data_IF_352513986900
#
_entry.id   IF_352513986900
#
_cell.length_a   1.000
_cell.length_b   1.000
_cell.length_c   1.000
_cell.angle_alpha   90.00
_cell.angle_beta   90.00
_cell.angle_gamma   90.00
#
_symmetry.space_group_name_H-M   'P 1'
#
loop_
_entity.id
_entity.type
_entity.pdbx_description
1 polymer ?
#
# COMPACT_ATOMS: atom_id res chain seq x y z
N UNK A 1 12.50 14.11 -8.39
CA UNK A 1 11.42 14.62 -8.87
C UNK A 1 10.79 13.74 -7.30
N UNK A 2 9.85 14.86 -6.26
CA UNK A 2 9.25 14.27 -5.43
C UNK A 2 7.75 14.26 -6.11
N UNK A 3 7.06 12.92 -5.39
CA UNK A 3 6.22 12.15 -5.72
C UNK A 3 5.40 12.30 -4.26
N UNK A 4 5.67 12.05 -3.43
CA UNK A 4 5.26 12.93 -1.89
C UNK A 4 5.46 13.60 -1.03
N UNK A 5 4.72 14.70 -0.89
CA UNK A 5 4.78 16.22 -0.19
C UNK A 5 3.44 15.98 0.97
N UNK A 6 4.30 16.13 2.27
CA UNK A 6 2.95 16.10 3.72
C UNK A 6 3.92 17.23 4.35
N UNK A 7 2.38 18.72 3.78
CA UNK A 7 3.19 20.06 4.46
C UNK A 7 2.16 20.31 6.10
N UNK A 8 3.12 20.48 6.96
CA UNK A 8 2.09 20.85 8.00
C UNK A 8 0.94 19.93 8.59
N UNK A 9 1.21 18.93 8.70
CA UNK A 9 0.13 17.61 9.06
C UNK A 9 -0.35 17.58 10.59
N UNK A 10 -1.47 18.03 11.04
CA UNK A 10 -1.81 17.96 12.40
C UNK A 10 -3.03 16.61 12.55
N UNK A 11 -2.81 15.96 13.12
CA UNK A 11 -3.68 15.36 13.46
C UNK A 11 -4.01 14.76 14.98
N UNK A 12 -4.98 14.46 15.37
CA UNK A 12 -5.45 14.11 16.74
C UNK A 12 -6.72 13.30 17.06
N UNK A 13 -6.59 12.22 17.92
CA UNK A 13 -7.38 11.25 18.37
C UNK A 13 -7.82 12.07 19.63
N UNK A 14 -9.19 12.77 19.72
CA UNK A 14 -9.72 13.43 21.12
C UNK A 14 -8.80 14.26 22.18
N UNK A 15 -7.96 14.21 22.60
CA UNK A 15 -7.02 14.74 23.68
C UNK A 15 -5.80 14.60 22.93
N UNK A 16 -5.44 13.47 22.16
CA UNK A 16 -3.74 13.03 22.07
C UNK A 16 -3.74 13.66 20.64
N UNK A 17 -2.13 14.21 20.78
CA UNK A 17 -1.94 14.85 19.64
C UNK A 17 -0.85 13.56 18.95
N UNK A 18 -1.63 13.22 17.62
CA UNK A 18 -0.50 12.58 17.05
C UNK A 18 0.39 13.10 16.04
N UNK A 19 0.00 13.96 14.86
CA UNK A 19 0.93 15.07 14.70
C UNK A 19 0.46 16.15 14.89
N UNK A 20 1.81 17.01 15.03
CA UNK A 20 1.73 18.36 15.19
C UNK A 20 2.76 19.15 14.01
N UNK A 21 2.20 19.77 13.04
CA UNK A 21 3.36 20.24 11.94
C UNK A 21 4.41 19.56 11.20
N UNK A 22 3.87 17.99 11.16
CA UNK A 22 4.43 17.05 10.55
C UNK A 22 4.58 17.42 8.71
N UNK A 23 5.86 17.26 8.77
CA UNK A 23 6.69 17.58 7.41
C UNK A 23 7.10 16.48 6.70
N UNK A 24 7.16 15.77 5.74
CA UNK A 24 7.34 15.15 4.77
C UNK A 24 7.88 14.89 3.54
N UNK A 25 9.03 14.91 2.59
CA UNK A 25 8.83 14.91 1.32
C UNK A 25 9.71 13.12 0.86
N UNK A 26 8.70 12.56 -0.31
CA UNK A 26 9.71 11.62 -0.97
C UNK A 26 9.54 11.51 -2.11
N UNK A 27 10.49 11.04 -2.64
CA UNK A 27 10.93 10.87 -4.09
C UNK A 27 10.13 10.15 -5.17
N UNK A 28 10.06 10.06 -5.92
CA UNK A 28 10.39 8.71 -7.00
C UNK A 28 10.68 7.72 -6.90
N UNK A 29 9.52 6.97 -6.99
CA UNK A 29 10.53 4.89 -7.36
C UNK A 29 11.29 5.36 -6.13
N UNK A 30 10.75 5.84 -5.30
CA UNK A 30 11.53 5.18 -3.49
C UNK A 30 10.57 4.11 -2.93
N UNK A 31 11.49 3.51 -2.08
CA UNK A 31 10.84 2.65 -0.85
C UNK A 31 11.48 2.92 0.22
N UNK A 32 10.13 3.48 1.37
CA UNK A 32 10.20 4.32 2.81
C UNK A 32 9.71 3.03 3.38
N UNK A 33 10.23 2.83 4.54
CA UNK A 33 9.55 1.62 5.82
C UNK A 33 9.34 3.19 6.86
N UNK A 34 8.01 3.21 7.21
CA UNK A 34 7.71 3.73 8.75
C UNK A 34 7.75 2.50 9.75
N UNK A 35 8.91 2.78 10.72
CA UNK A 35 9.30 2.04 11.68
C UNK A 35 8.98 2.58 12.98
N UNK A 36 8.11 1.66 13.99
CA UNK A 36 7.97 1.97 15.24
C UNK A 36 7.27 1.13 15.97
N UNK A 37 6.76 1.60 17.26
CA UNK A 37 5.78 0.33 17.96
C UNK A 37 4.37 0.79 17.54
N UNK A 38 3.68 -0.71 18.04
CA UNK A 38 2.11 -0.17 17.77
C UNK A 38 1.24 0.68 18.60
N UNK A 39 0.65 1.63 17.56
CA UNK A 39 -0.33 3.09 18.32
C UNK A 39 0.23 3.89 18.21
N UNK A 40 1.97 4.41 17.74
CA UNK A 40 2.44 5.80 17.08
C UNK A 40 2.27 6.22 15.76
N UNK A 41 0.94 6.02 15.02
CA UNK A 41 0.50 7.01 14.38
C UNK A 41 0.39 6.15 13.07
N UNK A 42 1.51 5.19 12.57
CA UNK A 42 1.92 4.91 11.17
C UNK A 42 0.86 4.93 10.11
N UNK A 43 -0.14 3.75 10.54
CA UNK A 43 -1.14 3.63 9.80
C UNK A 43 -2.25 4.85 9.90
N UNK A 44 -1.98 5.50 10.61
CA UNK A 44 -2.94 6.83 10.81
C UNK A 44 -2.81 7.69 9.62
N UNK A 45 -1.39 7.88 9.36
CA UNK A 45 -0.25 8.44 8.32
C UNK A 45 -1.00 7.91 6.91
N UNK A 46 -0.98 6.44 7.04
CA UNK A 46 -1.21 6.07 5.86
C UNK A 46 -3.08 6.33 5.40
N UNK A 47 -3.86 6.36 6.09
CA UNK A 47 -5.06 6.69 5.95
C UNK A 47 -5.04 8.23 5.47
N UNK A 48 -4.25 8.99 6.09
CA UNK A 48 -4.33 10.76 6.02
C UNK A 48 -3.87 10.55 4.70
N UNK A 49 -3.20 10.28 4.05
CA UNK A 49 -1.79 9.67 2.69
C UNK A 49 -3.20 9.69 1.70
N UNK A 50 -3.66 8.59 2.23
CA UNK A 50 -4.84 7.55 0.85
C UNK A 50 -5.80 8.57 0.90
N UNK A 51 -6.29 9.23 2.11
CA UNK A 51 -7.65 9.96 2.20
C UNK A 51 -8.80 9.53 2.79
N UNK A 52 -8.60 8.25 3.83
CA UNK A 52 -9.46 7.54 4.34
C UNK A 52 -9.51 8.24 5.89
N UNK A 53 -8.66 9.31 6.12
CA UNK A 53 -8.55 10.31 7.27
C UNK A 53 -8.76 11.25 6.79
N UNK A 54 -10.03 12.12 6.99
CA UNK A 54 -9.61 13.49 6.22
C UNK A 54 -9.79 14.80 7.33
N UNK A 55 -10.00 13.80 8.66
CA UNK A 55 -10.00 15.22 10.07
C UNK A 55 -8.81 15.13 10.19
N UNK A 56 -8.23 15.83 9.74
CA UNK A 56 -6.45 17.06 9.92
C UNK A 56 -6.36 18.21 9.19
N UNK A 57 -5.47 18.62 9.77
CA UNK A 57 -4.78 20.35 9.00
C UNK A 57 -3.66 20.22 8.12
N UNK A 58 -3.28 20.50 7.19
CA UNK A 58 -2.19 20.37 6.20
C UNK A 58 -2.70 19.99 5.01
N UNK A 59 -1.80 19.69 3.97
CA UNK A 59 -1.50 19.52 2.97
C UNK A 59 -1.28 18.25 2.54
N UNK A 60 -1.37 17.29 1.87
CA UNK A 60 -0.85 16.15 1.05
C UNK A 60 -0.82 16.29 -0.65
N UNK A 61 0.26 16.64 -1.05
CA UNK A 61 0.16 16.70 -2.38
C UNK A 61 1.02 15.44 -3.10
N UNK A 62 0.20 15.22 -3.88
CA UNK A 62 0.86 14.13 -5.21
C UNK A 62 1.19 14.62 -6.31
N UNK A 63 2.40 13.72 -6.57
CA UNK A 63 3.50 14.50 -7.66
C UNK A 63 2.95 16.24 -7.94
N UNK A 64 2.86 17.16 -7.23
CA UNK A 64 3.25 18.12 -6.74
C UNK A 64 1.36 18.65 -6.88
N UNK A 65 0.73 17.60 -6.70
CA UNK A 65 -1.03 18.10 -6.74
C UNK A 65 -1.43 18.06 -5.49
N UNK A 66 -2.10 18.70 -4.83
CA UNK A 66 -2.97 19.13 -3.54
C UNK A 66 -3.91 18.03 -3.89
N UNK A 67 -4.14 16.43 -2.98
CA UNK A 67 -5.42 15.88 -3.17
C UNK A 67 -6.19 15.42 -1.96
N UNK A 68 -5.71 16.88 -1.24
CA UNK A 68 -7.30 16.73 -0.06
C UNK A 68 -8.47 16.32 -0.17
N UNK A 69 -9.01 17.31 -1.53
CA UNK A 69 -10.35 17.08 -1.78
C UNK A 69 -10.64 16.14 -2.91
N UNK A 70 -9.85 15.37 -3.57
CA UNK A 70 -9.75 14.21 -4.64
C UNK A 70 -10.40 13.33 -3.47
N UNK A 71 -11.61 12.63 -3.88
CA UNK A 71 -11.71 11.56 -3.57
C UNK A 71 -10.79 10.29 -3.76
N UNK A 72 -10.39 9.14 -2.61
CA UNK A 72 -9.89 8.08 -2.25
C UNK A 72 -9.97 7.28 -3.87
N UNK A 73 -11.10 6.92 -4.68
CA UNK A 73 -10.82 6.06 -6.06
C UNK A 73 -10.14 6.95 -6.58
N UNK A 74 -9.99 8.09 -6.86
CA UNK A 74 -9.65 9.01 -7.82
C UNK A 74 -7.92 9.49 -7.87
N UNK A 75 -7.48 9.11 -6.29
CA UNK A 75 -5.90 9.93 -5.53
C UNK A 75 -5.08 8.62 -6.56
N UNK A 76 -4.37 8.68 -7.23
CA UNK A 76 -2.95 7.56 -7.61
C UNK A 76 -2.76 6.62 -6.55
N UNK A 77 -3.26 6.53 -5.45
CA UNK A 77 -2.57 6.17 -4.27
C UNK A 77 -3.52 5.01 -3.84
N UNK A 78 -3.05 3.76 -4.02
CA UNK A 78 -3.57 2.58 -3.27
C UNK A 78 -3.08 2.09 -1.50
N UNK A 79 -3.69 1.61 -0.80
CA UNK A 79 -3.79 1.36 0.52
C UNK A 79 -3.72 -0.25 0.56
N UNK A 80 -3.04 -1.09 0.73
CA UNK A 80 -3.48 -2.39 1.22
C UNK A 80 -3.20 -2.41 2.63
N UNK A 81 -4.50 -2.56 3.62
CA UNK A 81 -4.25 -3.04 4.80
C UNK A 81 -3.27 -4.19 5.42
N UNK A 82 -3.10 -4.48 6.85
CA UNK A 82 -2.59 -5.45 7.42
C UNK A 82 -3.49 -6.62 7.23
N UNK A 83 -5.14 -6.64 6.98
CA UNK A 83 -5.39 -7.77 6.47
C UNK A 83 -5.76 -7.84 5.55
N UNK A 84 -5.73 -9.02 4.40
CA UNK A 84 -5.93 -8.92 2.85
C UNK A 84 -7.55 -8.15 2.42
N UNK A 85 -8.51 -8.36 3.06
CA UNK A 85 -9.31 -7.66 2.89
C UNK A 85 -10.23 -8.51 1.27
N UNK A 86 -9.35 -9.49 0.77
CA UNK A 86 -10.03 -9.94 -0.24
C UNK A 86 -11.51 -10.35 0.00
N UNK A 87 -12.57 -10.13 -1.06
CA UNK A 87 -13.84 -10.03 -1.29
C UNK A 87 -14.10 -12.03 -1.61
N UNK A 88 -14.74 -12.35 -0.25
CA UNK A 88 -14.51 -13.82 -0.21
C UNK A 88 -15.61 -14.67 -1.04
N UNK A 89 -16.91 -13.45 -1.78
CA UNK A 89 -17.39 -13.98 -2.88
C UNK A 89 -17.00 -13.92 -4.19
N UNK A 90 -15.83 -13.36 -4.40
CA UNK A 90 -15.45 -13.58 -5.68
C UNK A 90 -14.06 -13.79 -6.00
N UNK A 91 -13.86 -14.62 -7.45
CA UNK A 91 -13.12 -15.38 -7.57
C UNK A 91 -11.76 -14.54 -7.13
N UNK A 92 -10.40 -15.42 -7.43
CA UNK A 92 -9.14 -14.58 -7.44
C UNK A 92 -9.20 -13.53 -8.85
N UNK A 93 -9.30 -13.91 -9.82
CA UNK A 93 -9.54 -13.26 -11.43
C UNK A 93 -10.54 -11.73 -10.63
N UNK A 94 -11.74 -12.39 -10.30
CA UNK A 94 -12.80 -11.00 -9.91
C UNK A 94 -11.82 -10.08 -8.62
N UNK A 95 -11.59 -10.53 -7.83
CA UNK A 95 -10.62 -9.82 -6.93
C UNK A 95 -9.84 -8.57 -7.27
N UNK A 96 -8.88 -9.29 -8.44
CA UNK A 96 -7.90 -8.84 -8.99
C UNK A 96 -8.60 -7.98 -9.95
N UNK A 97 -9.27 -8.31 -10.65
CA UNK A 97 -10.05 -6.95 -12.12
C UNK A 97 -10.85 -5.97 -11.42
N UNK A 98 -10.80 -5.74 -9.96
CA UNK A 98 -12.20 -5.48 -9.37
C UNK A 98 -12.10 -3.59 -9.50
N UNK A 99 -10.82 -3.23 -9.37
CA UNK A 99 -10.34 -1.24 -9.58
C UNK A 99 -10.43 -1.67 -11.22
N UNK A 100 -9.93 -2.30 -12.12
CA UNK A 100 -10.23 -2.07 -13.50
C UNK A 100 -11.18 -2.05 -14.33
N UNK A 101 -12.33 -3.00 -13.66
CA UNK A 101 -13.44 -2.84 -13.84
C UNK A 101 -14.25 -1.33 -13.28
N UNK A 102 -14.19 -0.97 -12.34
CA UNK A 102 -14.53 0.44 -11.73
C UNK A 102 -13.99 1.64 -12.70
N UNK A 103 -12.92 1.20 -13.10
CA UNK A 103 -12.59 2.37 -14.09
C UNK A 103 -12.93 2.00 -15.37
N UNK A 104 -13.59 1.46 -15.73
CA UNK A 104 -14.25 1.17 -17.07
C UNK A 104 -13.49 0.45 -18.25
N UNK A 105 -12.42 -0.11 -17.64
CA UNK A 105 -11.69 -0.35 -18.94
C UNK A 105 -12.42 -1.65 -19.76
N UNK A 106 -11.73 -1.87 -20.61
CA UNK A 106 -12.26 -2.94 -21.96
C UNK A 106 -12.32 -4.46 -21.42
N UNK A 107 -13.02 -5.22 -21.23
CA UNK A 107 -13.11 -6.44 -20.87
C UNK A 107 -11.62 -7.45 -21.27
N UNK A 108 -11.12 -7.50 -22.77
CA UNK A 108 -9.94 -7.85 -23.44
C UNK A 108 -8.77 -7.32 -22.69
N UNK A 109 -8.81 -6.06 -22.52
CA UNK A 109 -7.83 -5.48 -22.03
C UNK A 109 -7.77 -5.93 -20.46
N UNK A 110 -8.41 -6.03 -19.44
CA UNK A 110 -8.89 -6.73 -18.27
C UNK A 110 -8.27 -7.89 -18.13
N UNK A 111 -8.76 -8.76 -18.75
CA UNK A 111 -7.92 -10.14 -19.27
C UNK A 111 -6.88 -10.32 -19.25
N UNK A 112 -6.28 -9.57 -20.10
CA UNK A 112 -4.77 -9.75 -20.39
C UNK A 112 -4.19 -9.38 -19.32
N UNK A 113 -4.40 -7.50 -18.76
CA UNK A 113 -3.89 -7.51 -17.21
C UNK A 113 -3.65 -8.21 -16.16
N UNK A 114 -4.74 -8.94 -15.59
CA UNK A 114 -5.38 -9.98 -14.51
C UNK A 114 -4.02 -11.20 -15.15
N UNK A 115 -4.05 -11.77 -16.17
CA UNK A 115 -3.45 -12.37 -16.69
C UNK A 115 -1.68 -12.69 -16.57
N UNK A 116 -1.25 -11.09 -16.67
CA UNK A 116 0.16 -10.66 -16.75
C UNK A 116 0.59 -10.52 -15.18
N UNK A 117 -0.28 -10.10 -14.37
CA UNK A 117 0.26 -9.47 -12.83
C UNK A 117 -0.05 -10.99 -12.32
N UNK A 118 -1.26 -11.65 -12.90
CA UNK A 118 -1.14 -13.73 -12.02
C UNK A 118 0.21 -14.17 -11.94
N UNK A 119 0.61 -14.26 -13.06
CA UNK A 119 2.28 -14.53 -13.55
C UNK A 119 3.26 -14.00 -12.76
N UNK A 120 3.44 -12.76 -12.59
CA UNK A 120 4.02 -11.67 -11.58
C UNK A 120 3.55 -12.36 -10.12
N UNK A 121 2.69 -13.18 -9.29
CA UNK A 121 2.19 -13.50 -8.40
C UNK A 121 2.20 -15.11 -8.38
N UNK A 122 3.05 -15.92 -9.47
CA UNK A 122 2.83 -17.07 -9.78
C UNK A 122 1.72 -17.66 -8.99
N UNK A 123 0.33 -17.03 -9.21
CA UNK A 123 -0.92 -17.85 -9.02
C UNK A 123 -1.55 -17.80 -10.34
N UNK A 124 -1.44 -18.05 -11.50
CA UNK A 124 -2.36 -18.20 -12.81
C UNK A 124 -2.74 -19.14 -12.72
N UNK A 125 -2.36 -20.34 -12.23
CA UNK A 125 -3.45 -21.90 -12.27
C UNK A 125 -4.50 -21.52 -11.12
N UNK A 126 -4.81 -20.15 -10.32
CA UNK A 126 -5.45 -20.17 -9.41
C UNK A 126 -6.62 -19.29 -9.38
N UNK A 127 -6.67 -18.81 -10.72
CA UNK A 127 -7.23 -17.50 -11.02
C UNK A 127 -8.80 -17.61 -10.95
N UNK A 128 -9.30 -19.35 -11.03
CA UNK A 128 -11.05 -19.71 -10.57
C UNK A 128 -11.39 -20.09 -9.30
N UNK A 129 -10.52 -19.90 -8.15
CA UNK A 129 -9.98 -20.00 -6.89
C UNK A 129 -11.29 -19.12 -5.74
N UNK A 130 -11.77 -19.23 -4.90
CA UNK A 130 -11.66 -18.25 -4.16
C UNK A 130 -10.85 -18.12 -2.94
N UNK A 131 -10.86 -16.90 -2.31
CA UNK A 131 -9.80 -16.81 -1.46
C UNK A 131 -9.99 -17.68 -0.10
N UNK A 132 -11.01 -18.50 0.00
CA UNK A 132 -11.30 -19.44 1.84
C UNK A 132 -9.89 -20.93 1.02
N UNK A 133 -9.64 -21.04 -0.55
CA UNK A 133 -9.25 -21.57 -1.61
C UNK A 133 -8.02 -21.70 -1.19
N UNK A 134 -7.08 -20.86 -0.66
CA UNK A 134 -5.38 -19.94 -0.65
C UNK A 134 -4.75 -20.10 0.65
N UNK A 135 -3.66 -20.31 0.38
CA UNK A 135 -2.79 -20.18 1.98
C UNK A 135 -2.99 -18.57 2.43
N UNK A 136 -2.73 -18.62 3.52
CA UNK A 136 -2.29 -16.72 3.89
C UNK A 136 -1.69 -15.93 3.14
N UNK A 137 -0.24 -17.07 2.61
CA UNK A 137 0.53 -16.07 1.69
C UNK A 137 0.39 -15.93 0.36
N UNK A 138 -0.73 -16.91 -0.39
CA UNK A 138 -1.48 -16.62 -1.49
C UNK A 138 -2.62 -15.82 -1.56
N UNK A 139 -3.13 -15.58 -0.21
CA UNK A 139 -4.25 -14.72 -0.19
C UNK A 139 -2.99 -12.97 -0.45
N UNK A 140 -2.19 -13.09 0.35
CA UNK A 140 -1.35 -12.07 0.55
C UNK A 140 -0.74 -11.65 -0.79
N UNK A 141 -0.14 -12.01 -1.98
CA UNK A 141 0.12 -11.99 -3.26
C UNK A 141 -1.20 -11.70 -4.20
N UNK A 142 -2.46 -12.43 -3.75
CA UNK A 142 -3.64 -11.49 -4.20
C UNK A 142 -3.92 -10.08 -4.33
N UNK A 143 -3.77 -10.03 -2.80
CA UNK A 143 -4.11 -8.67 -2.12
C UNK A 143 -3.07 -7.75 -3.09
N UNK A 144 -1.38 -7.80 -2.68
CA UNK A 144 -0.74 -6.75 -3.78
C UNK A 144 -0.98 -6.82 -5.26
N UNK A 145 -1.69 -8.09 -5.98
CA UNK A 145 -1.99 -7.97 -7.20
C UNK A 145 -2.80 -7.02 -7.68
N UNK A 146 -3.98 -7.02 -6.65
CA UNK A 146 -5.44 -6.46 -6.79
C UNK A 146 -4.84 -4.49 -6.79
N UNK A 147 -3.82 -4.67 -5.60
CA UNK A 147 -3.41 -3.24 -5.08
C UNK A 147 -2.69 -2.47 -6.34
N UNK A 148 -1.97 -3.37 -7.38
CA UNK A 148 -1.10 -2.94 -8.26
C UNK A 148 -1.18 -2.70 -9.57
N UNK A 149 -2.51 -3.31 -9.95
CA UNK A 149 -3.03 -3.38 -11.16
C UNK A 149 -3.43 -2.46 -12.00
N UNK A 150 -4.01 -1.67 -11.41
CA UNK A 150 -4.13 0.08 -11.49
C UNK A 150 -2.47 1.06 -11.48
N UNK A 151 -1.60 0.63 -11.78
CA UNK A 151 -0.54 0.90 -11.49
C UNK A 151 -0.44 2.19 -10.69
N UNK A 152 -0.78 2.54 -9.70
CA UNK A 152 -0.97 3.45 -9.09
C UNK A 152 0.21 4.23 -8.56
N UNK A 153 0.64 5.42 -8.47
CA UNK A 153 1.94 6.18 -8.76
C UNK A 153 2.36 5.82 -6.74
N UNK A 154 1.82 6.01 -6.32
CA UNK A 154 1.80 5.75 -4.44
C UNK A 154 1.52 4.10 -4.57
N UNK A 155 2.02 3.08 -3.78
CA UNK A 155 1.80 2.45 -3.03
C UNK A 155 1.72 1.96 -1.29
N UNK A 156 0.90 2.12 -0.69
CA UNK A 156 0.39 2.65 1.23
C UNK A 156 0.73 0.73 1.24
N UNK A 157 1.28 0.18 1.84
CA UNK A 157 1.09 -1.29 2.53
C UNK A 157 1.16 -1.06 4.21
N UNK A 158 0.13 -1.53 4.87
CA UNK A 158 -0.10 -1.73 6.52
C UNK A 158 0.88 -2.85 7.04
N UNK A 159 1.94 -3.19 7.47
CA UNK A 159 1.93 -4.53 7.84
C UNK A 159 2.30 -5.38 7.08
N UNK A 160 2.53 -5.73 5.89
CA UNK A 160 2.74 -6.76 4.63
C UNK A 160 3.21 -7.75 4.68
N UNK A 161 4.20 -7.34 5.96
CA UNK A 161 5.22 -9.04 6.29
C UNK A 161 4.39 -9.51 7.57
N UNK A 162 3.73 -9.15 7.77
CA UNK A 162 3.52 -9.75 9.66
C UNK A 162 2.73 -10.80 10.21
N UNK A 163 2.66 -11.82 10.58
CA UNK A 163 2.18 -13.02 10.48
C UNK A 163 2.52 -14.27 9.49
N UNK A 164 3.41 -13.47 8.78
CA UNK A 164 3.84 -14.63 7.77
C UNK A 164 5.58 -15.32 8.23
N UNK A 165 5.61 -16.69 8.00
CA UNK A 165 6.87 -17.51 7.78
C UNK A 165 8.24 -16.70 7.37
N UNK A 166 9.48 -17.49 7.51
CA UNK A 166 10.51 -16.68 6.89
C UNK A 166 10.50 -17.10 5.43
N UNK A 167 10.18 -17.96 5.02
CA UNK A 167 9.88 -18.27 3.34
C UNK A 167 8.85 -17.34 2.86
N UNK A 168 7.54 -17.01 3.22
CA UNK A 168 6.90 -16.76 2.52
C UNK A 168 6.80 -15.05 2.76
N UNK A 169 7.68 -14.67 3.74
CA UNK A 169 7.86 -13.43 4.19
C UNK A 169 9.07 -13.07 2.64
N UNK A 170 10.31 -13.60 2.49
CA UNK A 170 10.85 -13.15 1.59
C UNK A 170 10.41 -13.64 0.30
N UNK A 171 9.46 -14.06 -0.09
CA UNK A 171 8.81 -14.35 -1.30
C UNK A 171 7.95 -12.48 -1.62
N UNK A 172 7.14 -12.00 -0.69
CA UNK A 172 6.11 -11.37 -0.65
C UNK A 172 7.23 -9.87 -0.64
N UNK A 173 8.21 -10.00 -0.07
CA UNK A 173 9.10 -9.22 -0.17
C UNK A 173 10.23 -8.97 -1.21
N UNK A 174 10.31 -10.09 -2.27
CA UNK A 174 10.46 -10.16 -3.60
C UNK A 174 9.77 -10.02 -4.60
N UNK A 175 8.51 -9.99 -4.08
CA UNK A 175 6.99 -9.63 -5.27
C UNK A 175 6.94 -7.69 -5.21
N UNK A 176 7.41 -7.24 -3.89
CA UNK A 176 7.70 -5.70 -3.52
C UNK A 176 8.26 -5.26 -4.31
N UNK A 177 9.79 -5.96 -4.42
CA UNK A 177 10.91 -5.51 -5.43
C UNK A 177 10.63 -5.43 -6.81
N UNK A 178 9.86 -6.51 -7.37
CA UNK A 178 9.59 -6.60 -9.00
C UNK A 178 8.01 -5.77 -8.96
N UNK A 179 6.98 -5.32 -8.13
CA UNK A 179 6.27 -4.64 -8.11
C UNK A 179 6.80 -3.19 -8.55
N UNK A 180 7.88 -2.38 -7.72
CA UNK A 180 8.33 -1.19 -7.66
C UNK A 180 9.17 -1.34 -9.15
N UNK A 181 9.89 -1.94 -9.31
CA UNK A 181 10.60 -2.44 -10.64
C UNK A 181 9.77 -2.05 -11.87
N UNK A 182 8.44 -3.16 -12.22
CA UNK A 182 8.25 -2.91 -13.50
C UNK A 182 7.18 -2.41 -13.26
N UNK A 183 6.31 -1.98 -12.62
CA UNK A 183 4.90 -0.67 -12.38
C UNK A 183 5.15 0.68 -11.97
N UNK A 184 7.01 0.92 -11.81
CA UNK A 184 7.52 2.09 -11.30
C UNK A 184 6.54 3.23 -10.08
N UNK A 185 6.11 2.19 -9.43
CA UNK A 185 5.46 2.67 -8.19
C UNK A 185 6.54 2.92 -7.19
N UNK A 186 6.19 4.01 -6.30
CA UNK A 186 6.75 4.25 -5.02
C UNK A 186 6.12 3.72 -4.06
N UNK A 187 6.64 2.96 -2.85
CA UNK A 187 6.04 2.21 -1.85
C UNK A 187 6.55 2.86 -0.52
N UNK A 188 5.36 3.22 -0.15
CA UNK A 188 5.30 2.87 1.63
C UNK A 188 5.20 2.53 2.12
N UNK A 189 5.80 1.20 3.62
CA UNK A 189 5.29 0.49 4.07
C UNK A 189 5.68 0.34 5.94
N UNK A 190 4.87 -0.32 6.04
CA UNK A 190 4.74 0.16 7.81
C UNK A 190 5.50 -1.11 8.50
N UNK A 191 6.63 -1.61 9.41
CA UNK A 191 6.88 -2.31 9.73
C UNK A 191 7.16 -1.83 11.42
N UNK A 192 7.21 -3.17 11.98
CA UNK A 192 8.21 -2.88 13.34
C UNK A 192 9.47 -3.58 13.28
N UNK A 193 10.07 -4.43 12.10
CA UNK A 193 11.35 -5.21 11.80
C UNK A 193 11.98 -4.34 10.68
N UNK A 194 12.83 -4.10 11.03
CA UNK A 194 14.32 -3.20 10.39
C UNK A 194 15.30 -3.95 9.67
N UNK A 195 15.18 -5.07 9.64
CA UNK A 195 15.28 -6.13 8.42
C UNK A 195 15.00 -6.34 7.28
N UNK A 196 13.57 -5.81 7.35
CA UNK A 196 12.39 -5.90 6.15
C UNK A 196 12.70 -4.36 5.47
N UNK A 197 13.12 -3.53 6.06
CA UNK A 197 13.94 -2.37 5.24
C UNK A 197 15.17 -2.29 5.16
N UNK A 198 16.11 -3.39 5.74
CA UNK A 198 17.06 -3.37 4.87
C UNK A 198 17.21 -4.35 3.66
N UNK A 199 16.62 -5.79 3.90
CA UNK A 199 16.34 -6.55 2.64
C UNK A 199 15.63 -5.97 1.56
N UNK A 200 14.59 -4.44 1.73
CA UNK A 200 14.04 -3.61 0.67
C UNK A 200 14.98 -2.86 0.18
N UNK A 201 16.34 -2.44 1.04
CA UNK A 201 16.78 -1.42 0.83
C UNK A 201 16.07 0.10 0.61
N UNK A 202 15.19 -0.15 1.44
CA UNK A 202 14.06 1.16 1.83
C UNK A 202 14.89 2.27 2.72
N UNK A 203 14.67 3.49 2.40
CA UNK A 203 14.73 4.53 3.45
C UNK A 203 13.84 4.44 4.44
N UNK A 204 14.18 4.72 5.57
CA UNK A 204 13.59 4.52 6.87
C UNK A 204 12.72 5.45 7.87
N UNK A 205 12.15 6.10 8.08
CA UNK A 205 11.44 6.85 9.30
C UNK A 205 11.23 6.00 10.59
N UNK A 206 11.81 6.42 11.65
CA UNK A 206 11.86 5.95 13.09
C UNK A 206 10.71 6.83 13.50
N UNK A 207 8.83 6.24 13.85
CA UNK A 207 8.25 6.73 15.09
C UNK A 207 8.66 6.27 16.40
N UNK A 208 8.42 6.92 17.23
CA UNK A 208 8.51 7.25 18.44
C UNK A 208 7.53 7.17 19.04
N UNK A 209 6.95 5.73 20.33
CA UNK A 209 5.70 6.32 21.39
C UNK A 209 6.51 7.64 22.21
N UNK A 210 4.90 8.02 22.20
CA UNK A 210 4.75 9.54 23.09
C UNK A 210 5.45 10.99 22.74
N UNK A 211 6.05 11.00 21.32
CA UNK A 211 6.85 12.12 20.47
C UNK A 211 5.60 12.08 19.61
N UNK A 212 4.87 13.40 19.56
CA UNK A 212 4.13 13.66 18.50
C UNK A 212 5.10 14.31 17.84
N UNK A 213 5.19 13.79 16.17
CA UNK A 213 5.88 13.92 15.48
C UNK A 213 5.35 15.62 14.41
#
# INVERSE_FOLDING_TARGET
>A
MEILTLKNISFSYKDKVIFDNYNFVMNKEEIIAMIGPSGCGKSTLLKIINGLETDYSGDVLLDGVNVNNIPVNKRDIVLMFQDNLLFPHMTIFENIEFSLKMEKYPKHEIKKMVEEVAKDIHLQDKLNKYPKELSGGQQRRVALARAVISKPKLLLLDEPFTGLDKEIKLEIMNLVKIIREKYNTSIIFVTHDLSEAEYLKAKYIEFKKGESL
#
